data_IF_047853733855
#
_entry.id   IF_047853733855
#
_cell.length_a   1.000
_cell.length_b   1.000
_cell.length_c   1.000
_cell.angle_alpha   90.00
_cell.angle_beta   90.00
_cell.angle_gamma   90.00
#
_symmetry.space_group_name_H-M   'P 1'
#
loop_
_entity.id
_entity.type
_entity.pdbx_description
1 polymer ?
#
# COMPACT_ATOMS: atom_id res chain seq x y z
N UNK A 1 -11.83 -0.37 -25.30
CA UNK A 1 -10.96 -1.36 -24.69
C UNK A 1 -9.49 -0.82 -23.87
N UNK A 2 -9.61 0.49 -24.06
CA UNK A 2 -8.21 1.45 -23.58
C UNK A 2 -8.15 0.96 -21.86
N UNK A 3 -9.31 1.76 -21.68
CA UNK A 3 -9.98 1.73 -19.84
C UNK A 3 -9.59 0.24 -19.27
N UNK A 4 -10.07 -0.73 -19.78
CA UNK A 4 -9.26 -2.12 -19.48
C UNK A 4 -7.82 -2.17 -19.23
N UNK A 5 -7.46 -2.04 -20.80
CA UNK A 5 -5.76 -1.64 -20.61
C UNK A 5 -5.37 -1.52 -19.71
N UNK A 6 -5.60 0.17 -19.16
CA UNK A 6 -5.21 0.47 -17.98
C UNK A 6 -5.32 0.01 -16.59
N UNK A 7 -6.66 -0.73 -16.18
CA UNK A 7 -7.08 -1.35 -15.74
C UNK A 7 -5.92 -2.45 -15.04
N UNK A 8 -5.76 -3.70 -16.13
CA UNK A 8 -4.97 -4.75 -16.27
C UNK A 8 -3.08 -3.93 -15.94
N UNK A 9 -2.91 -2.78 -16.32
CA UNK A 9 -1.82 -1.85 -16.28
C UNK A 9 -1.26 -1.87 -15.04
N UNK A 10 -2.72 -1.42 -14.23
CA UNK A 10 -2.25 -0.78 -12.79
C UNK A 10 -2.49 -2.14 -11.75
N UNK A 11 -3.34 -2.99 -11.74
CA UNK A 11 -3.02 -4.30 -11.39
C UNK A 11 -1.32 -5.16 -11.55
N UNK A 12 -0.91 -5.29 -12.76
CA UNK A 12 0.27 -5.85 -13.31
C UNK A 12 1.41 -4.61 -12.57
N UNK A 13 1.18 -3.75 -12.38
CA UNK A 13 1.86 -2.40 -11.22
C UNK A 13 2.02 -2.89 -10.41
N UNK A 14 1.51 -3.28 -9.54
CA UNK A 14 0.84 -3.57 -8.13
C UNK A 14 2.05 -4.62 -8.06
N UNK A 15 1.61 -5.89 -8.56
CA UNK A 15 1.94 -6.91 -8.84
C UNK A 15 3.85 -6.91 -8.99
N UNK A 16 4.26 -6.37 -10.04
CA UNK A 16 5.86 -5.64 -10.35
C UNK A 16 6.25 -4.80 -9.14
N UNK A 17 5.27 -4.46 -8.05
CA UNK A 17 5.72 -3.63 -7.26
C UNK A 17 6.67 -4.67 -5.80
N UNK A 18 5.34 -5.51 -5.88
CA UNK A 18 5.52 -6.34 -4.97
C UNK A 18 7.13 -7.43 -5.26
N UNK A 19 6.92 -7.66 -6.70
CA UNK A 19 7.99 -8.47 -6.77
C UNK A 19 9.38 -7.88 -6.30
N UNK A 20 9.18 -6.32 -6.99
CA UNK A 20 10.77 -5.14 -6.57
C UNK A 20 10.97 -5.44 -4.70
N UNK A 21 9.76 -5.26 -4.19
CA UNK A 21 9.77 -5.56 -2.70
C UNK A 21 10.60 -6.72 -1.99
N UNK A 22 10.44 -7.74 -2.64
CA UNK A 22 10.43 -9.42 -2.42
C UNK A 22 12.03 -9.23 -2.75
N UNK A 23 12.11 -8.61 -4.15
CA UNK A 23 13.28 -9.10 -4.26
C UNK A 23 14.46 -8.16 -3.44
N UNK A 24 14.37 -6.72 -3.12
CA UNK A 24 15.30 -5.77 -2.73
C UNK A 24 15.29 -6.28 -1.10
N UNK A 25 14.15 -6.79 -0.63
CA UNK A 25 14.00 -7.70 0.83
C UNK A 25 15.05 -8.38 0.85
N UNK A 26 14.78 -9.37 -0.42
CA UNK A 26 16.22 -10.82 -0.21
C UNK A 26 17.24 -10.45 0.04
N UNK A 27 18.03 -9.39 -1.30
CA UNK A 27 19.28 -9.07 -0.87
C UNK A 27 19.55 -8.08 0.55
N UNK A 28 18.86 -7.11 0.88
CA UNK A 28 19.23 -6.23 2.72
C UNK A 28 19.37 -7.04 3.24
N UNK A 29 18.74 -8.49 3.26
CA UNK A 29 18.37 -9.85 4.56
C UNK A 29 19.29 -10.59 4.29
N UNK A 30 19.98 -10.77 3.06
CA UNK A 30 21.49 -11.14 2.77
C UNK A 30 22.58 -10.61 2.98
N UNK A 31 22.16 -9.59 3.23
CA UNK A 31 23.48 -8.89 3.90
C UNK A 31 23.67 -8.51 5.26
N UNK A 32 22.31 -8.82 5.98
CA UNK A 32 21.89 -8.95 7.58
C UNK A 32 21.98 -6.98 7.75
N UNK A 33 21.41 -6.50 6.70
CA UNK A 33 20.41 -5.13 7.03
C UNK A 33 19.48 -5.01 7.58
N UNK A 34 18.50 -6.41 6.74
CA UNK A 34 17.71 -6.80 7.56
C UNK A 34 17.40 -8.10 7.72
N UNK A 35 16.56 -8.07 9.38
CA UNK A 35 16.77 -9.64 9.71
C UNK A 35 15.88 -11.03 8.46
N UNK A 36 16.49 -11.92 8.60
CA UNK A 36 15.74 -12.97 8.07
C UNK A 36 14.58 -13.44 7.87
N UNK A 37 13.36 -13.94 6.92
CA UNK A 37 12.08 -14.22 7.15
C UNK A 37 12.11 -15.52 8.64
N UNK A 38 11.36 -15.06 9.24
CA UNK A 38 10.86 -16.35 10.11
C UNK A 38 10.52 -17.91 9.18
N UNK A 39 10.52 -18.37 10.15
CA UNK A 39 9.83 -20.07 9.72
C UNK A 39 8.50 -19.70 10.05
N UNK A 40 7.53 -20.18 9.94
CA UNK A 40 6.15 -20.52 10.63
C UNK A 40 6.17 -21.14 11.77
N UNK A 41 7.44 -21.66 12.25
CA UNK A 41 7.91 -22.79 13.60
C UNK A 41 7.93 -21.86 14.54
N UNK A 42 8.34 -19.97 14.06
CA UNK A 42 8.94 -19.55 15.25
C UNK A 42 7.82 -19.07 16.38
N UNK A 43 8.11 -18.68 17.20
CA UNK A 43 6.97 -18.48 18.40
C UNK A 43 7.59 -17.18 18.82
N UNK A 44 8.65 -16.53 18.54
CA UNK A 44 9.21 -14.66 19.09
C UNK A 44 8.38 -14.48 17.82
N UNK A 45 7.69 -12.77 18.40
CA UNK A 45 7.32 -11.58 17.45
C UNK A 45 8.28 -11.61 16.59
N UNK A 46 8.16 -11.63 15.08
CA UNK A 46 9.04 -11.02 14.37
C UNK A 46 8.02 -10.20 13.09
N UNK A 47 8.10 -8.77 13.42
CA UNK A 47 7.57 -7.84 12.47
C UNK A 47 8.04 -7.02 11.36
N UNK A 48 8.12 -8.90 9.99
CA UNK A 48 9.04 -7.91 9.31
C UNK A 48 6.95 -7.75 7.96
N UNK A 49 7.43 -6.45 7.59
CA UNK A 49 6.05 -6.71 5.91
C UNK A 49 5.30 -7.30 5.46
N UNK A 50 6.48 -8.34 5.03
CA UNK A 50 6.36 -9.57 4.42
C UNK A 50 5.53 -10.94 5.09
N UNK A 51 6.07 -10.45 6.82
CA UNK A 51 4.72 -11.35 7.70
C UNK A 51 3.40 -10.88 7.93
N UNK A 52 3.17 -9.52 7.35
CA UNK A 52 1.63 -8.54 7.75
C UNK A 52 0.98 -9.53 6.93
N UNK A 53 -0.58 -9.68 7.56
CA UNK A 53 -1.08 -9.91 6.22
C UNK A 53 -1.67 -8.67 5.80
N UNK A 54 -1.38 -7.72 5.85
CA UNK A 54 -1.53 -6.22 5.57
C UNK A 54 -0.74 -5.97 4.05
N UNK A 55 0.43 -6.49 4.30
CA UNK A 55 1.35 -6.39 3.15
C UNK A 55 1.65 -7.93 2.18
N UNK A 56 1.21 -8.66 2.74
CA UNK A 56 0.52 -10.15 1.91
C UNK A 56 -0.43 -10.31 0.92
N UNK A 57 -1.59 -9.93 1.92
CA UNK A 57 -2.88 -9.87 1.51
C UNK A 57 -3.51 -8.98 1.10
N UNK A 58 -3.30 -7.70 1.93
CA UNK A 58 -4.33 -6.48 1.63
C UNK A 58 -3.16 -6.18 0.60
N UNK A 59 -2.35 -5.61 0.88
CA UNK A 59 -1.70 -4.96 -0.78
C UNK A 59 -1.82 -5.58 -1.94
N UNK A 60 -1.37 -6.48 -2.07
CA UNK A 60 -1.45 -7.48 -3.03
C UNK A 60 -2.77 -7.84 -3.58
N UNK A 61 -4.20 -8.10 -2.82
CA UNK A 61 -5.08 -8.62 -3.18
C UNK A 61 -6.30 -7.53 -3.28
N UNK A 62 -6.15 -7.05 -2.25
CA UNK A 62 -7.00 -5.48 -1.93
C UNK A 62 -6.76 -4.51 -2.67
N UNK A 63 -5.56 -4.13 -2.66
CA UNK A 63 -4.89 -2.98 -3.52
C UNK A 63 -5.26 -2.91 -5.16
N UNK A 64 -4.98 -4.20 -5.27
CA UNK A 64 -5.64 -4.93 -7.13
C UNK A 64 -6.93 -4.57 -7.17
N UNK A 65 -8.01 -4.60 -6.48
CA UNK A 65 -9.06 -4.82 -7.11
C UNK A 65 -9.22 -3.14 -7.23
N UNK A 66 -8.63 -2.22 -6.00
CA UNK A 66 -9.18 -1.23 -6.32
C UNK A 66 -8.21 -0.30 -7.33
N UNK A 67 -7.31 -0.72 -7.11
CA UNK A 67 -6.09 -0.41 -8.67
C UNK A 67 -6.84 -0.22 -9.65
N UNK A 68 -7.86 -1.87 -10.24
CA UNK A 68 -8.19 -2.11 -11.56
C UNK A 68 -9.31 -0.81 -11.48
N UNK A 69 -10.03 -0.65 -10.40
CA UNK A 69 -11.32 0.63 -10.85
C UNK A 69 -10.55 1.20 -11.11
N UNK A 70 -9.84 2.68 -10.57
CA UNK A 70 -8.85 3.34 -10.15
C UNK A 70 -8.13 2.71 -11.88
N UNK A 71 -7.48 2.34 -12.43
CA UNK A 71 -6.76 2.40 -14.18
C UNK A 71 -7.59 2.31 -14.84
N UNK A 72 -9.05 1.77 -14.62
CA UNK A 72 -10.28 1.82 -15.36
C UNK A 72 -10.91 3.21 -15.94
N UNK A 73 -10.75 3.75 -14.04
CA UNK A 73 -11.04 5.18 -14.31
C UNK A 73 -10.34 6.88 -14.44
N UNK A 74 -9.03 6.06 -14.80
CA UNK A 74 -7.97 7.26 -15.25
C UNK A 74 -8.34 7.98 -15.97
N UNK A 75 -9.14 7.94 -16.92
CA UNK A 75 -8.99 8.90 -17.96
C UNK A 75 -10.72 10.00 -17.76
N UNK A 76 -11.62 9.56 -16.41
CA UNK A 76 -12.49 10.32 -16.36
C UNK A 76 -11.99 12.15 -15.51
N UNK A 77 -10.62 11.30 -14.75
CA UNK A 77 -10.21 12.62 -14.16
C UNK A 77 -9.52 13.90 -14.64
N UNK A 78 -9.02 13.02 -15.37
CA UNK A 78 -8.82 14.37 -16.89
C UNK A 78 -9.53 15.34 -17.44
N UNK A 79 -10.96 15.07 -17.22
CA UNK A 79 -12.25 15.33 -17.78
C UNK A 79 -12.98 16.43 -17.15
N UNK A 80 -12.67 16.24 -15.47
CA UNK A 80 -13.01 16.70 -14.65
C UNK A 80 -12.44 17.94 -13.82
N UNK A 81 -13.27 19.01 -13.91
CA UNK A 81 -13.01 20.50 -12.62
C UNK A 81 -13.02 20.26 -11.65
N UNK A 82 -13.79 19.10 -11.01
CA UNK A 82 -13.76 18.67 -9.53
C UNK A 82 -12.85 17.87 -9.30
N UNK A 83 -12.85 16.87 -9.57
CA UNK A 83 -11.87 15.41 -9.27
C UNK A 83 -10.58 16.12 -9.40
N UNK A 84 -10.13 16.53 -10.64
CA UNK A 84 -8.62 17.13 -10.33
C UNK A 84 -8.09 18.47 -9.32
N UNK A 85 -9.03 18.79 -8.58
CA UNK A 85 -8.79 19.99 -7.94
C UNK A 85 -8.34 18.91 -6.40
N UNK A 86 -9.50 17.76 -6.21
CA UNK A 86 -9.88 17.37 -5.26
C UNK A 86 -8.83 15.90 -4.81
N UNK A 87 -8.07 15.33 -5.92
CA UNK A 87 -6.85 14.97 -6.18
C UNK A 87 -5.55 15.56 -5.83
N UNK A 88 -5.24 16.36 -5.96
CA UNK A 88 -3.87 17.81 -5.76
C UNK A 88 -4.24 17.42 -4.37
N UNK A 89 -5.56 17.59 -3.81
CA UNK A 89 -5.52 18.10 -2.31
C UNK A 89 -5.29 16.78 -1.49
N UNK A 90 -5.61 15.58 -2.24
CA UNK A 90 -5.13 14.13 -2.06
C UNK A 90 -3.52 13.61 -1.70
N UNK A 91 -3.16 14.04 -3.14
CA UNK A 91 -1.80 13.97 -3.53
C UNK A 91 -0.96 14.68 -2.27
N UNK A 92 -0.64 16.33 -2.30
CA UNK A 92 -0.87 16.68 -1.41
C UNK A 92 -0.56 16.37 0.39
N UNK A 93 -1.71 16.29 0.71
CA UNK A 93 -1.67 15.06 2.06
C UNK A 93 -0.74 13.97 2.24
N UNK A 94 -1.29 13.10 1.00
CA UNK A 94 0.01 11.94 1.36
C UNK A 94 1.35 12.14 1.12
N UNK A 95 1.52 13.34 0.44
CA UNK A 95 3.20 13.91 0.28
C UNK A 95 3.77 14.40 1.63
N UNK A 96 2.92 15.41 2.20
CA UNK A 96 3.22 15.72 3.64
C UNK A 96 3.22 14.43 4.89
N UNK A 97 1.95 13.54 4.82
CA UNK A 97 2.36 12.36 5.32
C UNK A 97 3.54 11.78 5.52
N UNK A 98 4.08 11.36 3.93
CA UNK A 98 5.18 10.71 3.42
C UNK A 98 6.35 11.37 3.87
N UNK A 99 6.54 12.94 3.73
CA UNK A 99 7.50 13.56 4.34
C UNK A 99 7.73 13.74 5.80
N UNK A 100 6.74 13.64 6.60
CA UNK A 100 6.49 13.75 8.32
C UNK A 100 7.35 12.14 8.64
N UNK A 101 6.99 11.40 7.85
CA UNK A 101 7.48 9.96 8.02
C UNK A 101 8.77 9.45 7.61
N UNK A 102 9.25 10.47 6.76
CA UNK A 102 11.16 10.43 6.13
C UNK A 102 12.03 11.19 6.85
N UNK A 103 11.10 12.27 7.47
CA UNK A 103 11.75 13.39 8.13
C UNK A 103 12.52 12.89 9.88
N UNK A 104 12.31 11.10 9.82
CA UNK A 104 12.66 10.53 10.75
C UNK A 104 12.45 10.92 12.28
N UNK A 105 11.66 11.79 12.64
CA UNK A 105 10.61 12.56 13.70
C UNK A 105 10.38 11.55 14.79
N UNK A 106 9.70 9.80 13.95
CA UNK A 106 8.87 9.20 14.75
C UNK A 106 9.49 7.76 14.27
N UNK A 107 9.81 7.05 15.17
CA UNK A 107 10.38 5.85 15.76
C UNK A 107 10.34 4.87 14.42
N UNK A 108 11.06 3.49 14.31
CA UNK A 108 11.13 2.61 13.13
C UNK A 108 9.92 1.38 13.94
N UNK A 109 8.60 1.46 13.91
CA UNK A 109 7.38 0.91 14.99
C UNK A 109 7.27 -0.46 13.98
N UNK A 110 8.05 -1.37 13.44
CA UNK A 110 7.76 -1.91 12.06
C UNK A 110 8.97 -3.00 11.61
N UNK A 111 9.97 -3.44 12.23
CA UNK A 111 10.61 -4.04 11.98
C UNK A 111 11.68 -2.94 11.08
N UNK A 112 11.57 -1.55 10.89
CA UNK A 112 12.77 -0.81 9.66
C UNK A 112 14.20 -1.06 10.66
N UNK A 113 15.06 -0.63 9.59
CA UNK A 113 16.40 -0.89 10.26
C UNK A 113 16.44 0.38 11.14
N UNK A 114 17.85 0.26 11.78
CA UNK A 114 18.03 1.18 12.91
C UNK A 114 17.83 2.76 12.77
N UNK A 115 17.32 3.71 13.45
CA UNK A 115 17.14 4.70 13.88
C UNK A 115 18.16 5.57 12.79
N UNK A 116 18.32 6.24 11.78
CA UNK A 116 19.02 6.96 11.18
C UNK A 116 19.14 6.49 9.55
N UNK A 117 18.70 5.24 9.32
CA UNK A 117 18.83 4.84 7.87
C UNK A 117 17.60 4.29 7.43
N UNK A 118 17.29 4.86 6.58
CA UNK A 118 15.67 4.05 6.01
C UNK A 118 16.27 3.22 4.62
N UNK A 119 16.29 1.65 5.35
CA UNK A 119 16.13 0.83 4.03
C UNK A 119 15.71 0.96 2.66
N UNK A 120 16.31 0.62 2.01
CA UNK A 120 15.73 0.65 0.50
C UNK A 120 14.30 0.05 0.57
N UNK A 121 14.08 -0.99 1.11
CA UNK A 121 12.52 -1.35 1.42
C UNK A 121 11.77 -0.44 2.11
N UNK A 122 12.14 0.07 2.50
CA UNK A 122 11.44 1.17 3.62
C UNK A 122 11.42 2.39 2.76
N UNK A 123 11.94 3.06 1.93
CA UNK A 123 11.66 4.31 1.39
C UNK A 123 10.63 3.61 -0.19
N UNK A 124 11.42 2.29 -0.48
CA UNK A 124 9.98 1.80 -1.80
C UNK A 124 8.49 1.60 -0.79
N UNK A 125 8.39 1.07 0.50
CA UNK A 125 7.15 0.85 0.80
C UNK A 125 6.54 2.42 1.09
N UNK A 126 6.96 3.29 1.39
CA UNK A 126 6.42 4.42 1.72
C UNK A 126 6.00 5.08 0.51
N UNK A 127 6.44 5.11 -0.65
CA UNK A 127 6.34 5.63 -1.99
C UNK A 127 4.99 4.35 -2.48
N UNK A 128 5.32 3.51 -2.06
CA UNK A 128 3.63 2.94 -2.10
C UNK A 128 2.61 2.91 -1.33
N UNK A 129 3.01 3.04 -0.17
CA UNK A 129 1.60 3.60 0.60
C UNK A 129 0.90 4.89 -0.34
N UNK A 130 2.03 5.71 -0.43
CA UNK A 130 1.64 7.00 -0.92
C UNK A 130 0.80 7.20 -2.78
N UNK A 131 1.06 6.06 -3.20
CA UNK A 131 0.39 6.01 -4.53
C UNK A 131 -0.80 5.18 -4.36
N UNK A 132 -0.84 4.17 -3.66
CA UNK A 132 -2.44 3.58 -2.59
C UNK A 132 -3.18 4.41 -2.17
N UNK A 133 -2.75 5.59 -1.41
CA UNK A 133 -3.65 6.08 -0.73
C UNK A 133 -4.09 6.97 -1.83
N UNK A 134 -3.48 7.47 -2.78
CA UNK A 134 -3.38 8.55 -3.54
C UNK A 134 -4.99 7.76 -4.27
N UNK A 135 -4.81 6.61 -4.89
CA UNK A 135 -5.42 6.27 -5.68
C UNK A 135 -7.05 5.41 -5.10
N UNK A 136 -7.11 5.26 -3.79
CA UNK A 136 -7.93 4.71 -2.83
C UNK A 136 -8.70 6.04 -2.79
N UNK A 137 -8.06 7.44 -2.61
CA UNK A 137 -8.64 8.72 -2.23
C UNK A 137 -9.32 8.84 -3.40
N UNK A 138 -9.08 8.71 -4.72
CA UNK A 138 -9.35 8.91 -6.19
C UNK A 138 -11.03 8.57 -6.27
N UNK A 139 -11.05 6.78 -5.91
CA UNK A 139 -11.41 6.11 -6.50
C UNK A 139 -13.00 6.01 -5.03
N UNK A 140 -12.92 6.68 -4.02
CA UNK A 140 -13.65 7.23 -2.74
C UNK A 140 -14.19 8.24 -3.53
N UNK A 141 -13.66 9.07 -3.55
CA UNK A 141 -14.16 10.33 -4.71
C UNK A 141 -15.05 10.22 -5.67
N UNK A 142 -14.90 9.42 -7.03
CA UNK A 142 -15.43 8.99 -8.19
C UNK A 142 -16.71 8.06 -7.64
N UNK A 143 -16.18 7.30 -6.62
CA UNK A 143 -17.62 6.79 -6.18
C UNK A 143 -18.81 7.77 -5.38
N UNK A 144 -18.41 8.73 -4.77
CA UNK A 144 -18.77 10.18 -3.95
C UNK A 144 -19.74 11.24 -4.81
N UNK A 145 -18.99 10.85 -5.99
CA UNK A 145 -19.85 12.02 -6.95
C UNK A 145 -20.99 10.96 -8.04
N UNK A 146 -20.56 9.95 -7.62
CA UNK A 146 -21.54 9.28 -8.57
C UNK A 146 -21.18 8.74 -9.58
N UNK A 147 -19.83 8.76 -10.81
CA UNK A 147 -19.11 8.21 -11.49
C UNK A 147 -18.85 7.10 -11.79
N UNK A 148 -18.54 6.46 -10.35
CA UNK A 148 -18.36 4.82 -10.37
C UNK A 148 -20.29 4.27 -9.83
N UNK A 149 -19.85 3.38 -10.83
CA UNK A 149 -22.01 2.57 -10.57
C UNK A 149 -21.68 0.83 -10.66
N UNK A 150 -22.52 0.44 -9.93
CA UNK A 150 -22.45 -0.86 -10.25
C UNK A 150 -21.29 -1.78 -9.64
N UNK A 151 -21.22 -3.16 -10.35
CA UNK A 151 -20.04 -3.79 -10.23
C UNK A 151 -18.55 -3.29 -10.23
N UNK A 152 -18.70 -2.22 -10.47
CA UNK A 152 -17.22 -1.25 -9.87
C UNK A 152 -17.30 -0.86 -8.59
N UNK A 153 -18.50 -0.33 -7.93
CA UNK A 153 -18.43 0.00 -6.87
C UNK A 153 -18.31 -1.16 -5.74
N UNK A 154 -18.89 -2.53 -6.51
CA UNK A 154 -18.19 -3.71 -5.79
C UNK A 154 -17.05 -4.32 -5.72
N UNK A 155 -16.25 -3.72 -6.64
CA UNK A 155 -15.15 -4.52 -6.71
C UNK A 155 -14.22 -3.51 -5.55
N UNK A 156 -14.55 -2.19 -5.81
CA UNK A 156 -13.67 -1.18 -4.68
C UNK A 156 -13.58 -1.34 -3.31
N UNK A 157 -14.82 -1.75 -2.97
CA UNK A 157 -15.38 -1.87 -1.87
C UNK A 157 -14.68 -3.19 -0.94
N UNK A 158 -14.81 -3.95 -2.64
CA UNK A 158 -14.24 -5.75 -1.90
C UNK A 158 -12.99 -5.43 -1.40
N UNK A 159 -12.27 -4.51 -2.50
CA UNK A 159 -10.75 -4.54 -2.03
C UNK A 159 -10.29 -3.60 -0.74
N UNK A 160 -11.31 -2.96 -0.53
CA UNK A 160 -11.36 -2.04 1.01
C UNK A 160 -11.41 -3.38 2.01
N UNK A 161 -12.59 -4.05 2.22
CA UNK A 161 -12.60 -5.25 2.98
C UNK A 161 -11.45 -6.09 3.21
N UNK A 162 -10.98 -6.52 1.94
CA UNK A 162 -10.01 -7.22 2.19
C UNK A 162 -8.46 -6.49 2.97
N UNK A 163 -8.40 -5.16 2.30
CA UNK A 163 -7.48 -4.67 3.00
C UNK A 163 -7.48 -4.60 4.85
N UNK A 164 -8.69 -4.22 4.97
CA UNK A 164 -9.02 -4.11 6.35
C UNK A 164 -9.25 -5.46 6.97
N UNK A 165 -9.64 -6.22 6.61
CA UNK A 165 -9.38 -7.48 7.32
C UNK A 165 -7.95 -8.00 7.55
N UNK A 166 -7.19 -7.81 6.73
CA UNK A 166 -5.84 -8.06 6.78
C UNK A 166 -5.34 -7.01 8.16
N UNK A 167 -5.78 -6.11 7.95
CA UNK A 167 -5.06 -5.31 8.80
C UNK A 167 -5.49 -5.55 10.00
N UNK A 168 -6.80 -5.92 10.15
CA UNK A 168 -7.19 -5.78 11.73
C UNK A 168 -6.68 -7.52 11.84
N UNK A 169 -6.68 -8.43 10.98
CA UNK A 169 -5.29 -9.72 11.61
C UNK A 169 -4.23 -9.17 11.85
N UNK A 170 -3.53 -8.61 11.28
CA UNK A 170 -2.20 -8.31 11.82
C UNK A 170 -2.66 -7.64 13.40
N UNK A 171 -3.57 -6.34 13.42
CA UNK A 171 -3.78 -5.72 14.75
C UNK A 171 -4.24 -7.08 15.85
N UNK A 172 -4.55 -8.38 15.59
CA UNK A 172 -4.91 -9.01 16.57
C UNK A 172 -4.02 -9.40 16.92
N UNK A 173 -2.93 -10.21 16.07
CA UNK A 173 -1.61 -10.81 16.04
C UNK A 173 -0.90 -10.08 17.20
N UNK A 174 -1.05 -8.87 16.77
CA UNK A 174 -0.15 -8.11 17.85
C UNK A 174 0.84 -7.31 17.06
N UNK A 175 0.52 -7.59 15.60
CA UNK A 175 2.04 -7.42 14.61
C UNK A 175 1.83 -5.81 14.15
N UNK A 176 1.04 -4.88 14.85
CA UNK A 176 1.58 -3.36 14.50
C UNK A 176 1.75 -2.90 15.55
N UNK A 177 1.93 -3.82 16.84
CA UNK A 177 2.50 -2.80 18.19
C UNK A 177 4.56 -2.99 18.00
N UNK A 178 4.92 -1.64 18.11
CA UNK A 178 6.27 -1.10 18.43
C UNK A 178 7.23 -2.73 18.91
N UNK A 179 8.30 -2.97 18.70
CA UNK A 179 9.12 -3.83 18.79
C UNK A 179 9.43 -2.98 20.44
N UNK A 180 9.59 -3.93 21.61
CA UNK A 180 10.31 -3.14 22.72
C UNK A 180 11.29 -3.91 22.81
N UNK A 181 12.49 -3.15 22.72
CA UNK A 181 13.73 -3.61 23.20
C UNK A 181 13.78 -3.08 24.49
#
# INVERSE_FOLDING_TARGET
MESYLYAFLAVGLNFLFWLVVIVVESVESHYGLMPQRRSWKSSEPFLYLRDWHMGTWGDLIGFSFINWVAGYYIFLISSSSVLFPALCVAFLASSIFFLDRFSGRRSPGSGFPKKGAISIHGVLHLLYFFIQSFLCAGVFLLIFYGEIQGLFIILAVSGAVVYSFSFLADWWEGKLEPVRY
#
